data_IF_969482114318
#
_entry.id   IF_969482114318
#
_cell.length_a   1.000
_cell.length_b   1.000
_cell.length_c   1.000
_cell.angle_alpha   90.00
_cell.angle_beta   90.00
_cell.angle_gamma   90.00
#
_symmetry.space_group_name_H-M   'P 1'
#
loop_
_entity.id
_entity.type
_entity.pdbx_description
1 polymer ?
#
# COMPACT_ATOMS: atom_id res chain seq x y z
N UNK A 1 2.38 -0.08 41.23
CA UNK A 1 2.90 1.23 40.27
C UNK A 1 3.51 2.82 40.95
N UNK A 2 4.25 3.35 39.95
CA UNK A 2 4.49 4.88 40.33
C UNK A 2 3.69 5.48 40.31
N UNK A 3 3.89 7.14 40.97
CA UNK A 3 2.83 8.15 40.28
C UNK A 3 3.38 8.81 39.69
N UNK A 4 4.49 8.39 39.06
CA UNK A 4 5.21 8.69 37.85
C UNK A 4 4.99 8.23 36.56
N UNK A 5 4.37 6.77 36.71
CA UNK A 5 3.71 6.48 35.58
C UNK A 5 2.47 6.60 35.44
N UNK A 6 1.42 7.26 36.06
CA UNK A 6 0.08 7.40 36.35
C UNK A 6 0.12 9.19 35.42
N UNK A 7 1.07 9.98 35.86
CA UNK A 7 0.89 11.10 35.52
C UNK A 7 1.31 11.45 34.56
N UNK A 8 2.20 10.67 33.54
CA UNK A 8 2.49 9.87 32.43
C UNK A 8 1.20 9.37 31.57
N UNK A 9 0.51 8.71 31.81
CA UNK A 9 -0.56 8.46 31.42
C UNK A 9 -1.59 8.88 31.08
N UNK A 10 -1.76 10.20 32.02
CA UNK A 10 -2.56 10.84 32.06
C UNK A 10 -2.30 12.10 31.21
N UNK A 11 -1.23 12.55 30.54
CA UNK A 11 -0.45 13.31 29.96
C UNK A 11 -0.57 12.90 28.89
N UNK A 12 -0.46 11.61 28.43
CA UNK A 12 -0.62 11.07 27.46
C UNK A 12 -2.19 11.06 26.93
N UNK A 13 -3.18 10.88 28.22
CA UNK A 13 -4.52 11.16 27.38
C UNK A 13 -5.08 12.40 27.47
N UNK A 14 -3.94 13.57 27.23
CA UNK A 14 -4.34 14.77 27.41
C UNK A 14 -5.06 15.47 28.52
N UNK A 15 -5.06 14.93 29.79
CA UNK A 15 -5.20 15.06 30.77
C UNK A 15 -4.08 16.13 32.17
N UNK A 16 -3.73 17.39 31.07
CA UNK A 16 -2.77 18.19 31.62
C UNK A 16 -2.48 18.24 32.97
N UNK A 17 -3.78 18.73 33.05
CA UNK A 17 -4.35 19.33 34.85
C UNK A 17 -4.14 18.29 35.57
N UNK A 18 -4.59 17.16 35.47
CA UNK A 18 -4.68 16.12 36.55
C UNK A 18 -3.83 15.42 36.73
N UNK A 19 -2.77 15.53 35.69
CA UNK A 19 -1.11 14.85 35.95
C UNK A 19 -0.98 15.99 36.61
N UNK A 20 -0.64 17.35 37.07
CA UNK A 20 0.21 18.43 37.51
C UNK A 20 -0.39 18.28 39.10
N UNK A 21 -1.69 18.46 39.02
CA UNK A 21 -2.32 18.38 40.83
C UNK A 21 -2.43 17.03 41.70
N UNK A 22 -1.86 15.55 40.88
CA UNK A 22 -1.76 14.44 41.22
C UNK A 22 -1.21 14.58 42.80
N UNK A 23 -0.19 14.75 42.47
CA UNK A 23 0.87 14.94 44.17
C UNK A 23 0.36 15.79 45.04
N UNK A 24 -0.56 17.09 44.87
CA UNK A 24 -1.25 18.10 46.29
C UNK A 24 -2.57 16.63 46.20
N UNK A 25 -3.92 16.54 45.45
CA UNK A 25 -4.71 15.45 45.69
C UNK A 25 -4.54 14.45 46.17
N UNK A 26 -3.26 13.45 46.13
CA UNK A 26 -3.06 12.57 47.25
C UNK A 26 -2.49 12.73 48.27
N UNK A 27 -1.57 14.18 48.45
CA UNK A 27 -1.56 14.28 49.85
C UNK A 27 -2.38 15.03 50.94
N UNK A 28 -3.52 15.00 50.07
CA UNK A 28 -4.58 15.23 51.08
C UNK A 28 -5.40 14.23 51.50
N UNK A 29 -5.47 13.03 51.18
CA UNK A 29 -6.09 12.25 51.14
C UNK A 29 -4.58 11.08 51.61
N UNK A 30 -5.18 10.28 53.07
CA UNK A 30 -3.96 9.73 53.64
C UNK A 30 -3.46 8.66 52.60
N UNK A 31 -2.03 8.96 53.03
CA UNK A 31 -0.84 7.98 52.31
C UNK A 31 -1.00 6.61 51.96
N UNK A 32 -2.25 5.98 51.82
CA UNK A 32 -2.05 4.28 51.90
C UNK A 32 -2.89 4.26 51.30
N UNK A 33 -3.45 5.46 50.02
CA UNK A 33 -4.49 4.85 48.99
C UNK A 33 -3.43 4.38 47.70
N UNK A 34 -3.73 2.96 47.47
CA UNK A 34 -3.25 1.98 46.28
C UNK A 34 -3.37 2.68 44.83
N UNK A 35 -2.95 3.63 44.28
CA UNK A 35 -3.01 4.26 43.03
C UNK A 35 -2.94 3.45 41.79
N UNK A 36 -2.91 2.16 41.87
CA UNK A 36 -2.65 0.87 41.02
C UNK A 36 -3.53 0.56 40.05
N UNK A 37 -5.03 0.52 40.81
CA UNK A 37 -6.03 0.28 39.89
C UNK A 37 -6.57 1.74 39.43
N UNK A 38 -5.73 2.96 39.39
CA UNK A 38 -5.96 4.09 38.17
C UNK A 38 -5.54 4.15 37.44
N UNK A 39 -3.78 2.91 37.44
CA UNK A 39 -3.10 3.18 36.37
C UNK A 39 -3.51 2.24 35.80
N UNK A 40 -4.27 0.60 36.07
CA UNK A 40 -4.41 -0.16 35.21
C UNK A 40 -6.00 0.78 34.62
N UNK A 41 -6.87 1.45 34.93
CA UNK A 41 -7.56 1.96 34.38
C UNK A 41 -7.44 2.76 33.49
N UNK A 42 -6.34 3.76 33.52
CA UNK A 42 -5.83 4.42 32.13
C UNK A 42 -4.84 3.70 31.62
N UNK A 43 -4.42 2.95 31.59
CA UNK A 43 -3.80 1.88 30.64
C UNK A 43 -4.76 1.05 29.38
N UNK A 44 -5.39 0.56 30.10
CA UNK A 44 -7.02 0.36 29.32
C UNK A 44 -7.67 1.31 28.43
N UNK A 45 -7.86 2.69 28.54
CA UNK A 45 -8.30 3.50 28.02
C UNK A 45 -7.05 4.44 27.10
N UNK A 46 -5.97 4.30 27.14
CA UNK A 46 -4.63 4.07 26.61
C UNK A 46 -4.62 2.87 25.27
N UNK A 47 -5.00 2.07 25.87
CA UNK A 47 -5.07 0.60 24.57
C UNK A 47 -6.21 0.83 23.76
N UNK A 48 -7.15 1.34 24.42
CA UNK A 48 -8.75 1.47 23.38
C UNK A 48 -8.77 2.62 23.11
N UNK A 49 -7.75 4.01 22.83
CA UNK A 49 -7.42 4.82 21.64
C UNK A 49 -6.40 4.44 20.96
N UNK A 50 -5.84 3.72 21.44
CA UNK A 50 -4.56 3.46 20.71
C UNK A 50 -5.36 2.59 19.60
N UNK A 51 -6.17 1.36 20.22
CA UNK A 51 -6.68 0.16 18.84
C UNK A 51 -7.67 1.28 18.01
N UNK A 52 -8.68 2.00 18.36
CA UNK A 52 -9.49 2.98 17.98
C UNK A 52 -9.45 3.72 16.64
N UNK A 53 -7.46 4.57 16.95
CA UNK A 53 -6.61 5.09 16.01
C UNK A 53 -6.28 4.05 15.16
N UNK A 54 -6.02 2.84 15.10
CA UNK A 54 -5.62 1.83 14.03
C UNK A 54 -6.77 1.56 13.47
N UNK A 55 -7.77 1.11 13.97
CA UNK A 55 -8.99 0.56 13.02
C UNK A 55 -9.34 1.96 12.18
N UNK A 56 -9.22 2.91 13.09
CA UNK A 56 -9.60 4.35 12.41
C UNK A 56 -9.15 4.84 10.52
N UNK A 57 -7.75 4.44 10.84
CA UNK A 57 -6.76 4.25 9.77
C UNK A 57 -7.01 2.82 8.71
N UNK A 58 -7.03 2.21 8.96
CA UNK A 58 -7.68 0.68 8.39
C UNK A 58 -9.06 1.31 7.74
N UNK A 59 -10.06 1.71 8.08
CA UNK A 59 -10.88 1.61 8.06
C UNK A 59 -10.92 2.79 6.60
N UNK A 60 -10.25 4.03 6.90
CA UNK A 60 -10.41 5.18 5.74
C UNK A 60 -9.43 4.83 4.90
N UNK A 61 -8.24 3.90 5.18
CA UNK A 61 -7.55 2.93 3.95
C UNK A 61 -8.78 2.34 2.91
N UNK A 62 -10.04 2.22 2.94
CA UNK A 62 -11.06 1.25 2.38
C UNK A 62 -9.74 0.05 1.78
N UNK A 63 -9.01 -1.08 2.46
CA UNK A 63 -8.00 -1.57 1.91
C UNK A 63 -9.39 -2.76 1.00
N UNK A 64 -9.01 -3.32 0.05
CA UNK A 64 -10.07 -4.31 -0.77
C UNK A 64 -10.06 -5.75 0.02
N UNK A 65 -8.74 -6.00 0.56
CA UNK A 65 -8.46 -7.22 1.75
C UNK A 65 -7.52 -6.86 2.73
N UNK A 66 -7.88 -7.35 3.95
CA UNK A 66 -6.89 -6.93 4.90
C UNK A 66 -6.46 -8.08 4.50
N UNK A 67 -4.55 -8.01 4.16
CA UNK A 67 -3.54 -9.33 4.44
C UNK A 67 -2.52 -8.67 5.03
N UNK A 68 -1.42 -9.38 5.47
CA UNK A 68 -0.42 -9.77 6.75
C UNK A 68 0.79 -10.22 5.55
N UNK A 69 2.40 -9.99 6.19
CA UNK A 69 3.20 -10.27 5.93
C UNK A 69 3.28 -12.29 6.11
N UNK A 70 3.39 -12.19 6.95
CA UNK A 70 2.95 -13.42 7.90
C UNK A 70 2.05 -14.48 7.45
N UNK A 71 1.28 -14.01 6.38
CA UNK A 71 0.06 -14.77 5.67
C UNK A 71 0.60 -14.99 4.74
N UNK A 72 1.69 -14.33 4.28
CA UNK A 72 2.45 -14.84 2.47
C UNK A 72 2.84 -16.21 2.86
N UNK A 73 2.78 -16.67 1.41
CA UNK A 73 3.54 -18.30 1.46
C UNK A 73 4.61 -18.24 0.75
N UNK A 74 5.24 -18.08 0.95
CA UNK A 74 6.85 -18.05 0.46
C UNK A 74 7.74 -19.37 0.48
N UNK A 75 6.89 -20.29 0.94
CA UNK A 75 7.43 -22.20 0.38
C UNK A 75 6.71 -21.99 -1.12
N UNK A 76 5.70 -21.44 -1.42
CA UNK A 76 5.10 -21.24 -2.79
C UNK A 76 6.11 -21.10 -4.08
N UNK A 77 6.39 -19.65 -4.23
CA UNK A 77 7.40 -18.96 -5.07
C UNK A 77 8.68 -18.62 -4.25
N UNK A 78 9.60 -19.37 -4.11
CA UNK A 78 11.04 -19.09 -3.40
C UNK A 78 11.61 -18.35 -3.93
N UNK A 79 11.15 -17.60 -5.42
CA UNK A 79 12.69 -16.68 -6.20
C UNK A 79 12.01 -15.77 -5.92
N UNK A 80 11.02 -14.84 -4.98
CA UNK A 80 10.69 -13.76 -4.41
C UNK A 80 11.65 -13.24 -3.63
N UNK A 81 12.37 -11.95 -3.64
CA UNK A 81 13.49 -11.40 -2.81
C UNK A 81 12.38 -11.34 -1.41
N UNK A 82 12.87 -12.21 -0.37
CA UNK A 82 12.54 -12.06 0.77
C UNK A 82 12.86 -10.84 1.45
N UNK A 83 14.40 -10.63 1.20
CA UNK A 83 15.19 -9.84 2.20
C UNK A 83 14.47 -8.26 1.93
N UNK A 84 14.43 -7.73 0.38
CA UNK A 84 13.54 -6.49 -0.15
C UNK A 84 12.75 -6.83 0.42
N UNK A 85 11.61 -7.60 0.70
CA UNK A 85 10.58 -7.32 1.33
C UNK A 85 10.48 -7.17 3.08
N UNK A 86 10.97 -8.18 3.67
CA UNK A 86 11.48 -7.53 5.16
C UNK A 86 12.46 -6.42 5.42
N UNK A 87 13.12 -5.63 4.33
CA UNK A 87 13.40 -4.52 4.27
C UNK A 87 12.03 -3.60 4.49
N UNK A 88 11.62 -3.52 3.43
CA UNK A 88 9.84 -2.59 3.01
C UNK A 88 9.20 -2.64 4.33
N UNK A 89 9.03 -3.69 5.03
CA UNK A 89 8.10 -3.84 6.47
C UNK A 89 9.05 -3.06 7.45
N UNK A 90 10.02 -2.27 7.53
CA UNK A 90 10.64 -1.35 8.37
C UNK A 90 10.14 -0.34 8.58
N UNK A 91 9.63 0.13 6.97
CA UNK A 91 8.43 1.07 7.06
C UNK A 91 9.42 2.68 6.52
N UNK A 92 11.09 2.48 7.09
CA UNK A 92 11.84 3.69 6.88
C UNK A 92 11.80 4.30 5.18
N UNK A 93 11.19 3.72 4.16
CA UNK A 93 11.24 4.13 2.67
C UNK A 93 9.75 5.22 2.88
N UNK A 94 8.28 5.15 3.72
CA UNK A 94 7.41 6.11 3.97
C UNK A 94 8.17 7.16 4.32
N UNK A 95 9.45 7.77 5.18
CA UNK A 95 9.84 8.65 5.92
C UNK A 95 10.72 9.44 5.10
N UNK A 96 11.37 8.56 3.99
CA UNK A 96 12.28 8.90 3.18
C UNK A 96 11.64 9.37 1.91
N UNK A 97 9.70 9.03 1.70
CA UNK A 97 8.99 9.31 0.46
C UNK A 97 9.88 8.65 -0.91
N UNK A 98 10.45 7.44 -0.32
CA UNK A 98 10.45 6.33 -1.48
C UNK A 98 9.74 5.71 -2.29
N UNK A 99 9.57 4.79 -3.09
CA UNK A 99 9.10 3.93 -3.89
C UNK A 99 9.43 2.93 -3.86
N UNK A 100 8.45 1.47 -3.86
CA UNK A 100 8.58 0.18 -3.61
C UNK A 100 7.60 -0.29 -5.09
N UNK A 101 8.27 -0.97 -6.14
CA UNK A 101 7.94 -0.81 -7.31
C UNK A 101 7.93 -2.98 -7.30
N UNK A 102 6.90 -2.77 -7.37
CA UNK A 102 6.39 -5.28 -7.28
C UNK A 102 6.04 -4.77 -8.68
N UNK A 103 6.78 -5.95 -9.65
CA UNK A 103 6.69 -6.42 -10.78
C UNK A 103 6.41 -7.46 -11.14
N UNK A 104 5.60 -8.03 -11.78
CA UNK A 104 5.68 -9.46 -12.09
C UNK A 104 4.35 -9.86 -12.86
N UNK A 105 3.95 -11.30 -12.99
CA UNK A 105 2.98 -11.66 -13.63
C UNK A 105 1.62 -11.81 -12.59
N UNK A 106 0.54 -12.36 -13.47
CA UNK A 106 -0.62 -12.26 -12.60
C UNK A 106 -0.85 -13.08 -11.35
N UNK A 107 -1.25 -12.95 -10.77
CA UNK A 107 -1.49 -14.01 -9.34
C UNK A 107 -0.11 -14.39 -8.22
N UNK A 108 1.06 -13.44 -8.53
CA UNK A 108 2.19 -14.12 -7.77
C UNK A 108 2.03 -13.26 -6.85
N UNK A 109 1.14 -12.52 -5.73
CA UNK A 109 0.97 -11.82 -4.56
C UNK A 109 1.26 -10.51 -4.79
N UNK A 110 1.68 -9.35 -5.38
CA UNK A 110 1.98 -8.60 -5.62
C UNK A 110 1.31 -7.80 -4.54
N UNK A 111 0.21 -7.65 -4.98
CA UNK A 111 -1.34 -6.57 -4.36
C UNK A 111 -1.43 -7.54 -2.56
N UNK A 112 -1.04 -8.78 -2.50
CA UNK A 112 -0.98 -9.28 -0.95
C UNK A 112 -0.06 -8.50 -0.05
N UNK A 113 1.09 -8.57 -0.63
CA UNK A 113 1.81 -7.62 -0.16
C UNK A 113 1.93 -6.20 -0.20
N UNK A 114 1.70 -5.42 -1.04
CA UNK A 114 1.48 -4.51 -1.18
C UNK A 114 0.49 -3.67 0.00
N UNK A 115 -0.75 -4.25 0.05
CA UNK A 115 -1.69 -4.38 1.31
C UNK A 115 -1.15 -4.63 2.78
N UNK A 116 -0.78 -5.65 3.16
CA UNK A 116 -0.09 -5.97 3.52
C UNK A 116 1.37 -4.88 4.62
N UNK A 117 1.70 -4.31 3.29
CA UNK A 117 2.59 -3.01 3.67
C UNK A 117 1.56 -1.84 4.30
N UNK A 118 0.33 -1.56 3.30
CA UNK A 118 -0.53 -1.07 3.99
C UNK A 118 -0.93 -1.06 5.42
N UNK A 119 -1.64 -2.46 5.60
CA UNK A 119 -1.84 -2.44 7.02
C UNK A 119 -0.83 -2.13 8.00
N UNK A 120 0.22 -2.73 8.08
CA UNK A 120 1.47 -2.36 8.80
C UNK A 120 1.57 -1.01 9.12
N UNK A 121 1.67 -0.01 7.97
CA UNK A 121 1.42 1.20 8.18
C UNK A 121 0.50 2.25 8.96
N UNK A 122 -0.29 1.42 8.82
CA UNK A 122 -1.89 1.64 9.32
C UNK A 122 -1.81 1.66 10.80
N UNK A 123 -1.18 0.07 11.47
CA UNK A 123 -0.54 0.05 12.39
C UNK A 123 0.51 0.46 13.53
N UNK A 124 0.89 1.26 12.46
CA UNK A 124 2.36 1.94 12.68
C UNK A 124 2.23 3.63 12.98
N UNK A 125 0.88 3.94 12.68
CA UNK A 125 0.44 5.46 12.67
C UNK A 125 0.46 6.46 11.56
N UNK A 126 0.48 5.83 10.34
CA UNK A 126 1.14 6.50 8.75
C UNK A 126 -0.63 6.13 8.11
N UNK A 127 -1.45 7.83 7.96
CA UNK A 127 -2.82 7.48 6.98
C UNK A 127 -2.13 6.59 5.68
N UNK A 128 -2.94 5.75 5.34
CA UNK A 128 -2.70 5.36 3.66
C UNK A 128 -3.89 4.93 2.62
N UNK A 129 -3.64 5.94 1.84
CA UNK A 129 -4.22 6.19 0.57
C UNK A 129 -3.89 4.50 -0.27
N UNK A 130 -5.32 3.76 -0.35
CA UNK A 130 -5.05 2.77 -1.42
C UNK A 130 -6.58 3.07 -2.39
N UNK A 131 -5.90 2.24 -3.86
CA UNK A 131 -6.37 2.81 -4.96
C UNK A 131 -5.89 1.65 -6.11
N UNK A 132 -6.77 1.15 -6.92
CA UNK A 132 -6.21 0.83 -8.34
C UNK A 132 -6.02 1.81 -9.30
N UNK A 133 -4.93 1.61 -10.00
CA UNK A 133 -4.77 3.07 -11.08
C UNK A 133 -6.06 2.84 -11.50
N UNK A 134 -6.79 1.76 -12.02
CA UNK A 134 -8.52 1.97 -12.69
C UNK A 134 -9.35 3.20 -11.68
N UNK A 135 -9.23 2.97 -10.38
CA UNK A 135 -9.89 3.89 -9.22
C UNK A 135 -9.98 5.34 -9.44
N UNK A 136 -8.03 5.48 -9.65
CA UNK A 136 -7.42 6.47 -9.30
C UNK A 136 -7.88 7.12 -10.58
N UNK A 137 -7.54 6.67 -12.03
CA UNK A 137 -8.46 7.69 -13.14
C UNK A 137 -9.41 8.16 -12.94
N UNK A 138 -10.31 7.65 -12.43
CA UNK A 138 -11.82 7.35 -12.46
C UNK A 138 -12.20 8.90 -11.17
N UNK A 139 -11.36 8.85 -10.11
CA UNK A 139 -11.32 9.72 -8.87
C UNK A 139 -11.01 11.39 -9.47
N UNK A 140 -9.77 11.39 -10.28
CA UNK A 140 -9.11 12.64 -10.94
C UNK A 140 -10.29 13.07 -11.95
N UNK A 141 -10.66 12.13 -13.27
CA UNK A 141 -11.39 12.19 -13.94
C UNK A 141 -13.11 12.81 -13.48
N UNK A 142 -13.42 12.54 -12.61
CA UNK A 142 -14.64 13.28 -11.56
C UNK A 142 -14.02 14.12 -10.84
N UNK A 143 -13.26 14.68 -10.29
CA UNK A 143 -12.44 15.81 -9.46
C UNK A 143 -12.24 16.92 -10.51
N UNK A 144 -12.22 16.79 -12.06
CA UNK A 144 -11.82 17.81 -13.02
C UNK A 144 -13.30 18.43 -13.50
N UNK A 145 -14.33 16.66 -13.70
CA UNK A 145 -15.58 17.66 -14.21
C UNK A 145 -16.07 18.56 -12.74
N UNK A 146 -15.77 18.35 -12.04
CA UNK A 146 -16.20 19.02 -10.45
C UNK A 146 -15.81 19.83 -10.27
N UNK A 147 -14.41 20.30 -10.97
CA UNK A 147 -13.22 21.49 -10.44
C UNK A 147 -13.23 21.48 -9.13
N UNK A 148 -12.85 20.06 -8.62
CA UNK A 148 -12.14 19.87 -7.17
C UNK A 148 -10.83 18.91 -7.17
N UNK A 149 -10.31 18.89 -8.11
CA UNK A 149 -8.63 17.79 -8.43
C UNK A 149 -7.83 18.62 -7.48
N UNK A 150 -7.68 19.71 -7.00
CA UNK A 150 -6.72 20.35 -6.14
C UNK A 150 -7.84 19.73 -4.38
N UNK A 151 -8.73 19.47 -4.43
CA UNK A 151 -9.17 19.01 -2.99
C UNK A 151 -8.31 17.68 -2.91
N UNK A 152 -8.74 16.88 -4.04
CA UNK A 152 -8.32 15.85 -4.11
C UNK A 152 -6.95 15.26 -3.94
N UNK A 153 -6.00 15.95 -4.56
CA UNK A 153 -4.49 15.91 -4.79
C UNK A 153 -4.61 16.29 -3.03
N UNK A 154 -4.79 17.20 -2.36
CA UNK A 154 -4.55 17.76 -0.97
C UNK A 154 -4.83 16.36 -0.36
N UNK A 155 -6.44 16.29 -0.08
CA UNK A 155 -5.94 14.76 0.57
C UNK A 155 -5.19 13.83 0.36
N UNK A 156 -4.76 13.17 -1.10
CA UNK A 156 -4.07 12.33 -1.06
C UNK A 156 -2.59 12.32 -0.74
N UNK A 157 -1.96 13.58 -0.81
CA UNK A 157 -0.76 14.38 -0.49
C UNK A 157 -0.52 14.23 0.79
N UNK A 158 -1.73 14.42 1.43
CA UNK A 158 -1.83 14.19 3.10
C UNK A 158 -1.62 12.97 3.63
N UNK A 159 -1.95 11.77 2.79
CA UNK A 159 -1.39 10.30 3.31
C UNK A 159 0.13 10.34 3.18
N UNK A 160 0.80 9.77 4.13
CA UNK A 160 2.70 9.62 3.90
C UNK A 160 2.28 8.08 2.90
N UNK A 161 1.90 7.36 2.73
CA UNK A 161 1.74 5.76 2.01
C UNK A 161 0.68 6.07 0.96
N UNK A 162 1.60 5.59 -0.30
CA UNK A 162 0.28 5.18 -1.08
C UNK A 162 0.29 3.79 -1.66
N UNK A 163 -0.76 3.64 -1.37
CA UNK A 163 -0.78 2.09 -2.33
C UNK A 163 -1.05 2.45 -3.60
N UNK A 164 -0.75 1.78 -4.80
CA UNK A 164 -1.49 1.84 -5.94
C UNK A 164 -1.18 0.62 -6.82
N UNK A 165 -2.30 0.19 -7.48
CA UNK A 165 -2.12 -1.05 -7.62
C UNK A 165 -2.72 -1.09 -9.46
N UNK A 166 -2.07 -2.72 -9.98
CA UNK A 166 -2.70 -2.90 -11.38
C UNK A 166 -1.76 -1.36 -12.12
N UNK A 167 -0.94 -0.95 -12.02
CA UNK A 167 -0.12 0.06 -13.09
C UNK A 167 -0.08 -0.67 -14.39
N UNK A 168 -0.83 0.06 -15.34
CA UNK A 168 -0.27 -0.14 -16.67
C UNK A 168 -1.27 -1.54 -17.18
N UNK A 169 -2.13 -1.64 -16.47
CA UNK A 169 -3.35 -2.59 -16.97
C UNK A 169 -4.39 -1.53 -17.88
N UNK A 170 -4.29 -0.20 -17.83
CA UNK A 170 -5.45 0.17 -17.93
C UNK A 170 -4.50 1.90 -19.37
N UNK A 171 -4.93 1.48 -19.70
CA UNK A 171 -4.25 2.96 -21.21
C UNK A 171 -5.18 4.58 -20.42
N UNK A 172 -4.90 5.67 -20.64
CA UNK A 172 -5.14 6.78 -20.00
C UNK A 172 -5.31 7.53 -21.04
N UNK A 173 -6.44 8.67 -21.09
CA UNK A 173 -6.37 9.85 -21.76
C UNK A 173 -5.37 10.68 -21.59
N UNK A 174 -4.90 11.48 -22.47
CA UNK A 174 -3.85 12.50 -22.29
C UNK A 174 -3.71 13.31 -21.31
N UNK A 175 -5.24 14.01 -20.97
CA UNK A 175 -5.20 15.22 -20.33
C UNK A 175 -5.53 14.45 -18.97
N UNK A 176 -5.86 13.16 -18.73
CA UNK A 176 -5.91 12.39 -17.19
C UNK A 176 -4.10 11.95 -17.03
N UNK A 177 -3.55 11.44 -18.19
CA UNK A 177 -1.98 11.05 -17.99
C UNK A 177 -1.04 12.41 -17.00
N UNK A 178 -1.60 13.35 -18.03
CA UNK A 178 -1.00 14.74 -17.33
C UNK A 178 -0.97 15.11 -15.67
N UNK A 179 -2.12 14.67 -15.37
CA UNK A 179 -2.83 14.98 -14.03
C UNK A 179 -2.11 13.54 -13.02
N UNK A 180 -2.24 12.55 -13.50
CA UNK A 180 -1.32 11.67 -12.65
C UNK A 180 0.16 11.95 -12.99
N UNK A 181 0.72 12.32 -13.62
CA UNK A 181 2.20 12.99 -13.83
C UNK A 181 2.45 14.14 -12.76
N UNK A 182 1.53 14.85 -12.58
CA UNK A 182 1.63 15.93 -11.56
C UNK A 182 1.57 15.74 -10.09
N UNK A 183 0.56 15.01 -10.05
CA UNK A 183 0.43 14.39 -9.07
C UNK A 183 1.21 13.66 -8.47
N UNK A 184 1.66 12.46 -9.27
CA UNK A 184 3.46 11.92 -9.02
C UNK A 184 4.38 12.73 -8.84
N UNK A 185 4.37 13.52 -9.03
CA UNK A 185 6.10 14.98 -9.11
C UNK A 185 5.79 15.44 -8.04
N UNK A 186 4.59 15.86 -7.23
CA UNK A 186 3.81 16.73 -6.11
C UNK A 186 4.13 15.56 -5.00
N UNK A 187 3.62 14.04 -5.06
CA UNK A 187 4.25 13.54 -4.45
C UNK A 187 5.38 12.77 -3.60
N UNK A 188 6.99 13.44 -4.20
CA UNK A 188 8.09 13.04 -4.33
C UNK A 188 8.86 13.72 -3.24
N UNK A 189 8.00 14.39 -2.25
CA UNK A 189 8.46 15.69 -0.97
C UNK A 189 7.46 15.26 0.26
N UNK A 190 6.62 13.85 -0.06
CA UNK A 190 5.17 14.13 1.02
C UNK A 190 4.64 12.53 1.43
N UNK A 191 5.05 12.22 0.10
CA UNK A 191 4.18 10.40 0.33
C UNK A 191 5.06 9.15 -0.30
N UNK A 192 5.34 8.37 0.34
CA UNK A 192 5.85 6.94 -0.21
C UNK A 192 4.65 6.55 -1.08
N UNK A 193 5.20 5.56 -2.09
CA UNK A 193 4.16 5.02 -2.61
C UNK A 193 5.00 3.52 -2.86
N UNK A 194 3.80 2.46 -2.80
CA UNK A 194 3.65 1.27 -3.39
C UNK A 194 3.03 0.72 -4.90
N UNK A 195 3.85 0.43 -5.40
CA UNK A 195 3.09 0.22 -7.14
C UNK A 195 3.04 -1.10 -7.61
N UNK A 196 1.78 -1.48 -7.71
CA UNK A 196 1.81 -2.97 -8.32
C UNK A 196 1.93 -2.91 -10.06
N UNK A 197 2.79 -3.64 -10.83
CA UNK A 197 2.47 -3.79 -12.01
C UNK A 197 3.07 -4.83 -12.99
N UNK A 198 1.77 -5.77 -13.76
CA UNK A 198 2.16 -6.91 -14.14
C UNK A 198 2.94 -6.78 -15.69
N UNK A 199 3.61 -5.28 -15.93
CA UNK A 199 4.53 -4.90 -17.10
C UNK A 199 5.74 -4.99 -16.50
N UNK A 200 6.85 -4.88 -17.29
CA UNK A 200 8.26 -4.43 -17.02
C UNK A 200 8.19 -2.77 -17.03
N UNK A 201 9.14 -2.20 -16.94
CA UNK A 201 9.36 -1.31 -16.41
C UNK A 201 9.91 -0.49 -17.93
N UNK A 202 10.17 -1.07 -18.66
CA UNK A 202 10.43 -0.45 -20.15
C UNK A 202 8.96 -0.90 -21.09
N UNK A 203 7.84 -1.47 -20.87
CA UNK A 203 6.60 -1.20 -21.17
C UNK A 203 6.10 0.14 -20.44
N UNK A 204 6.35 0.42 -19.64
CA UNK A 204 5.71 1.55 -19.18
C UNK A 204 5.50 2.86 -20.25
N UNK A 205 6.43 3.07 -21.31
CA UNK A 205 6.12 3.97 -22.22
C UNK A 205 4.98 3.96 -22.67
N UNK A 206 4.09 2.91 -23.11
CA UNK A 206 3.60 2.58 -24.12
C UNK A 206 1.84 2.85 -23.20
N UNK A 207 2.28 2.61 -21.60
CA UNK A 207 0.98 3.17 -21.11
C UNK A 207 0.53 4.79 -21.20
N UNK A 208 1.56 5.82 -20.97
CA UNK A 208 1.49 6.74 -21.44
C UNK A 208 1.39 7.09 -23.21
N UNK A 209 0.31 7.91 -23.34
CA UNK A 209 -0.28 8.69 -24.73
C UNK A 209 0.88 9.46 -25.32
N UNK A 210 1.97 10.47 -24.20
CA UNK A 210 2.90 11.27 -25.18
C UNK A 210 4.54 10.34 -24.57
N UNK A 211 4.93 9.86 -25.69
CA UNK A 211 6.59 9.76 -25.15
C UNK A 211 7.16 10.61 -24.23
N UNK A 212 7.37 11.30 -24.52
CA UNK A 212 8.03 12.89 -23.58
C UNK A 212 7.06 12.52 -21.83
N UNK A 213 6.39 12.49 -22.16
CA UNK A 213 5.44 12.02 -20.65
C UNK A 213 5.98 10.85 -20.06
N UNK A 214 5.85 9.86 -20.68
CA UNK A 214 6.90 8.41 -20.36
C UNK A 214 8.06 8.52 -19.81
N UNK A 215 8.83 8.93 -20.74
CA UNK A 215 10.38 9.06 -20.32
C UNK A 215 10.49 10.08 -19.07
N UNK A 216 9.83 10.84 -19.27
CA UNK A 216 9.51 12.07 -18.10
C UNK A 216 9.71 11.16 -17.14
N UNK A 217 8.67 10.33 -16.94
CA UNK A 217 7.84 9.60 -15.10
C UNK A 217 9.05 8.49 -14.58
N UNK A 218 9.46 7.47 -16.06
CA UNK A 218 10.41 6.78 -15.73
C UNK A 218 11.60 7.57 -15.03
N UNK A 219 12.12 8.20 -15.64
CA UNK A 219 13.65 8.93 -15.16
C UNK A 219 12.98 10.09 -14.07
N UNK A 220 12.33 10.36 -14.05
CA UNK A 220 12.04 11.21 -12.72
C UNK A 220 11.00 11.38 -11.31
N UNK A 221 10.43 9.93 -11.60
CA UNK A 221 9.79 9.30 -10.44
C UNK A 221 10.34 8.40 -9.66
N UNK A 222 10.39 7.60 -11.20
CA UNK A 222 10.83 5.63 -10.58
C UNK A 222 12.31 6.04 -10.65
N UNK A 223 13.34 7.10 -10.65
CA UNK A 223 14.90 6.19 -11.02
C UNK A 223 15.84 5.49 -9.19
N UNK A 224 14.59 6.11 -8.25
CA UNK A 224 15.41 5.76 -6.82
C UNK A 224 13.98 4.69 -6.18
N UNK A 225 13.33 4.13 -7.57
CA UNK A 225 12.19 3.15 -6.66
C UNK A 225 12.90 1.88 -6.32
N UNK A 226 12.77 1.43 -5.44
CA UNK A 226 13.49 -0.06 -4.64
C UNK A 226 12.30 -1.16 -5.27
N UNK A 227 12.86 -1.86 -6.48
CA UNK A 227 12.07 -2.56 -7.27
C UNK A 227 12.07 -4.48 -6.60
N UNK A 228 11.22 -5.10 -6.69
CA UNK A 228 11.07 -6.57 -6.18
C UNK A 228 10.31 -6.94 -7.47
N UNK A 229 11.17 -8.13 -8.19
CA UNK A 229 10.49 -8.50 -8.72
C UNK A 229 9.94 -10.22 -8.67
N UNK A 230 8.90 -10.64 -8.62
CA UNK A 230 7.66 -11.56 -8.32
C UNK A 230 8.03 -12.42 -9.53
N UNK A 231 8.58 -13.48 -9.39
CA UNK A 231 8.96 -14.83 -10.14
C UNK A 231 8.14 -15.63 -9.93
N UNK A 232 7.35 -16.82 -10.76
CA UNK A 232 6.84 -18.23 -9.87
C UNK A 232 5.77 -18.67 -11.09
N UNK A 233 4.85 -19.11 -10.00
CA UNK A 233 3.50 -19.61 -10.74
C UNK A 233 2.27 -19.19 -9.98
N UNK A 234 1.23 -18.70 -11.11
CA UNK A 234 0.36 -18.18 -9.97
C UNK A 234 -0.51 -18.97 -9.28
N UNK A 235 -0.48 -18.01 -7.66
CA UNK A 235 -0.84 -18.84 -6.78
C UNK A 235 -2.64 -19.11 -6.86
N UNK A 236 -3.37 -18.09 -7.94
CA UNK A 236 -4.25 -18.17 -7.98
C UNK A 236 -5.29 -19.98 -8.27
N UNK A 237 -4.02 -19.95 -9.02
CA UNK A 237 -4.22 -21.50 -9.99
C UNK A 237 -3.72 -23.00 -9.13
N UNK A 238 -3.49 -22.44 -8.08
CA UNK A 238 -3.35 -23.20 -6.65
C UNK A 238 -4.89 -24.20 -6.54
N UNK A 239 -5.02 -25.56 -6.94
CA UNK A 239 -5.68 -26.04 -6.73
C UNK A 239 -6.96 -26.16 -7.35
N UNK A 240 -7.10 -25.18 -8.62
CA UNK A 240 -8.25 -24.84 -9.36
C UNK A 240 -8.17 -24.84 -10.95
N UNK A 241 -6.98 -25.34 -11.72
CA UNK A 241 -6.76 -25.22 -12.89
C UNK A 241 -5.89 -26.59 -13.48
N UNK A 242 -6.52 -28.08 -13.29
CA UNK A 242 -5.78 -28.79 -13.75
C UNK A 242 -5.84 -28.62 -15.63
N UNK A 243 -5.00 -28.02 -16.20
CA UNK A 243 -4.53 -27.97 -17.28
C UNK A 243 -4.40 -29.14 -18.12
N UNK A 244 -5.75 -29.59 -18.90
CA UNK A 244 -5.60 -30.75 -19.71
C UNK A 244 -4.14 -30.52 -20.69
N UNK A 245 -3.24 -31.76 -20.14
CA UNK A 245 -1.98 -31.90 -20.97
C UNK A 245 -2.47 -31.63 -22.44
N UNK A 246 -2.55 -30.26 -23.25
CA UNK A 246 -2.62 -30.32 -24.75
C UNK A 246 -0.77 -30.01 -25.02
N UNK A 247 0.00 -31.26 -25.24
CA UNK A 247 0.93 -31.66 -25.42
C UNK A 247 0.47 -33.49 -26.32
N UNK A 248 -0.07 -33.52 -27.66
CA UNK A 248 -0.11 -34.64 -27.94
C UNK A 248 -1.14 -34.40 -29.16
N UNK A 249 -1.16 -33.40 -29.96
CA UNK A 249 -1.76 -32.69 -31.38
C UNK A 249 -0.33 -32.98 -32.04
N UNK A 250 -0.51 -34.38 -32.77
CA UNK A 250 0.39 -33.76 -33.83
C UNK A 250 0.09 -32.90 -34.74
N UNK A 251 1.33 -32.08 -35.64
CA UNK A 251 0.65 -31.32 -36.57
C UNK A 251 0.12 -31.72 -37.88
N UNK A 252 -1.78 -31.51 -37.98
CA UNK A 252 -1.78 -31.92 -39.34
C UNK A 252 -1.30 -31.79 -40.65
N UNK A 253 -0.62 -32.32 -41.15
CA UNK A 253 -0.26 -32.32 -42.38
C UNK A 253 -1.47 -31.39 -43.44
N UNK A 254 -1.56 -30.64 -43.78
CA UNK A 254 -2.00 -29.77 -44.87
C UNK A 254 -1.46 -30.67 -46.29
N UNK A 255 -2.99 -31.67 -46.50
CA UNK A 255 -2.86 -31.95 -48.26
C UNK A 255 -2.57 -30.97 -48.84
N UNK A 256 -1.53 -30.91 -49.72
CA UNK A 256 -1.78 -29.61 -51.06
C UNK A 256 -2.55 -30.28 -52.27
N UNK A 257 -3.46 -29.09 -52.19
CA UNK A 257 -4.39 -29.14 -53.09
C UNK A 257 -3.52 -29.99 -54.79
N UNK A 258 -4.26 -31.13 -54.94
CA UNK A 258 -4.16 -31.57 -55.67
C UNK A 258 -4.92 -30.71 -57.38
N UNK A 259 -3.86 -30.09 -58.48
CA UNK A 259 -4.04 -29.62 -59.37
C UNK A 259 -5.13 -30.53 -60.41
N UNK A 260 -6.11 -29.55 -60.38
CA UNK A 260 -7.11 -30.31 -61.69
C UNK A 260 -6.46 -29.70 -63.12
N UNK A 261 -6.37 -30.40 -63.79
CA UNK A 261 -5.62 -30.49 -65.20
C UNK A 261 -6.68 -31.21 -66.25
N UNK A 262 -6.87 -30.74 -67.25
CA UNK A 262 -7.83 -30.46 -68.20
C UNK A 262 -8.47 -32.41 -68.73
#
# INVERSE_FOLDING_TARGET
>A
MNITTVQTQLRALNLTTAAREMEEVLGRHKTAASIDWVGELLTRELDARKQRSIQRRIDAAEFPEVTTVEGFDWKFNPKIDRAKIEELTKLEFVDKHGIALFLGETGLGKTHLALALGVLAAKAGHRVYCASTKKLIQQIQMAKTRNNLDALFRRMLSSPLWLIDDWGVVSMERQIAEEVFDLFDRRKHSSAMVLTSNRDIREWGDVFPDPVLANATVDRIFDRAEIVVFQGKSYRLKGRIQLPNIIGAEPVRKKRPVKAEA
#
